data_IF_689489378054
#
_entry.id   IF_689489378054
#
_cell.length_a   1.000
_cell.length_b   1.000
_cell.length_c   1.000
_cell.angle_alpha   90.00
_cell.angle_beta   90.00
_cell.angle_gamma   90.00
#
_symmetry.space_group_name_H-M   'P 1'
#
loop_
_entity.id
_entity.type
_entity.pdbx_description
1 polymer ?
#
# COMPACT_ATOMS: atom_id res chain seq x y z
N UNK A 1 -19.56 8.86 0.65
CA UNK A 1 -18.81 7.72 0.42
C UNK A 1 -18.23 7.35 1.91
N UNK A 2 -17.95 6.24 2.11
CA UNK A 2 -17.76 5.23 2.97
C UNK A 2 -16.17 5.46 3.61
N UNK A 3 -16.10 5.93 4.75
CA UNK A 3 -14.84 5.80 4.98
C UNK A 3 -14.26 4.01 5.73
N UNK A 4 -13.34 3.99 4.97
CA UNK A 4 -12.31 2.86 5.21
C UNK A 4 -11.89 2.76 6.22
N UNK A 5 -11.48 1.75 7.33
CA UNK A 5 -10.29 1.48 8.33
C UNK A 5 -9.88 -0.13 8.30
N UNK A 6 -8.37 0.02 8.14
CA UNK A 6 -7.70 -1.15 8.32
C UNK A 6 -6.96 -1.36 9.84
N UNK A 7 -6.72 -2.41 10.42
CA UNK A 7 -5.53 -2.76 11.52
C UNK A 7 -5.06 -3.64 11.43
N UNK A 8 -3.58 -3.49 11.06
CA UNK A 8 -2.52 -4.91 11.14
C UNK A 8 -2.40 -5.19 9.71
N UNK A 9 -1.83 -4.72 8.73
CA UNK A 9 -1.16 -5.05 7.69
C UNK A 9 -0.01 -5.02 7.38
N UNK A 10 0.73 -5.45 6.62
CA UNK A 10 2.03 -5.32 6.50
C UNK A 10 2.55 -4.12 4.88
N UNK A 11 3.19 -3.67 4.55
CA UNK A 11 3.55 -2.68 3.38
C UNK A 11 4.26 -4.92 2.71
N UNK A 12 3.71 -4.61 1.52
CA UNK A 12 4.49 -5.56 0.51
C UNK A 12 5.47 -5.48 -0.02
N UNK A 13 4.82 -4.87 -1.16
CA UNK A 13 5.91 -3.08 -2.02
C UNK A 13 5.15 -1.88 -1.84
N UNK A 14 6.43 -1.08 -1.87
CA UNK A 14 6.60 -0.17 -2.22
C UNK A 14 6.48 0.29 -3.45
N UNK A 15 6.31 2.04 -4.09
CA UNK A 15 7.14 2.33 -5.44
C UNK A 15 6.34 4.01 -5.36
N UNK A 16 7.34 4.92 -5.91
CA UNK A 16 7.08 6.09 -5.65
C UNK A 16 7.40 6.79 -6.68
N UNK A 17 6.44 8.04 -7.16
CA UNK A 17 6.25 8.65 -8.26
C UNK A 17 6.08 9.87 -8.22
N UNK A 18 6.98 10.18 -6.97
CA UNK A 18 7.25 12.30 -6.00
C UNK A 18 6.04 11.75 -6.22
N UNK A 19 5.07 12.68 -6.48
CA UNK A 19 4.36 13.24 -6.07
C UNK A 19 2.86 12.29 -5.46
N UNK A 20 3.00 10.98 -5.55
CA UNK A 20 2.05 9.99 -5.00
C UNK A 20 3.31 8.49 -4.94
N UNK A 21 2.87 7.99 -3.87
CA UNK A 21 3.13 6.70 -3.53
C UNK A 21 2.05 5.91 -3.33
N UNK A 22 2.72 4.45 -4.19
CA UNK A 22 1.42 3.73 -4.24
C UNK A 22 2.21 2.44 -2.99
N UNK A 23 1.62 1.65 -2.70
CA UNK A 23 1.27 0.49 -1.49
C UNK A 23 1.55 -0.76 -2.03
N UNK A 24 1.51 -1.61 -2.12
CA UNK A 24 0.56 -2.73 -2.23
C UNK A 24 0.77 -3.17 -0.39
N UNK A 25 -0.58 -3.20 0.14
CA UNK A 25 -0.43 -3.70 1.45
C UNK A 25 -1.01 -5.11 1.94
N UNK A 26 -0.44 -6.15 2.45
CA UNK A 26 -1.34 -7.69 2.58
C UNK A 26 -1.60 -7.77 3.76
N UNK A 27 -2.35 -8.45 3.70
CA UNK A 27 -3.14 -9.31 5.35
C UNK A 27 -3.55 -10.77 4.53
N UNK A 28 -4.12 -11.13 5.93
CA UNK A 28 -4.83 -12.91 5.76
C UNK A 28 -5.68 -13.00 4.26
N UNK A 29 -6.22 -11.92 3.71
CA UNK A 29 -7.36 -11.84 2.92
C UNK A 29 -6.32 -11.83 1.59
N UNK A 30 -5.53 -11.02 1.22
CA UNK A 30 -5.03 -10.74 -0.11
C UNK A 30 -3.96 -9.65 -0.20
N UNK A 31 -3.47 -8.81 -0.98
CA UNK A 31 -2.56 -7.94 -1.66
C UNK A 31 -4.20 -6.85 -1.48
N UNK A 32 -4.07 -4.98 -1.48
CA UNK A 32 -4.72 -4.39 -1.79
C UNK A 32 -4.03 -3.69 -2.21
N UNK A 33 -3.80 -2.42 -2.78
CA UNK A 33 -3.56 -1.63 -3.53
C UNK A 33 -4.03 0.03 -2.68
N UNK A 34 -2.64 0.70 -2.29
CA UNK A 34 -3.12 1.80 -1.68
C UNK A 34 -2.67 2.95 -2.35
N UNK A 35 -2.72 4.05 -2.20
CA UNK A 35 -2.10 5.56 -2.55
C UNK A 35 -2.19 6.58 -1.93
N UNK A 36 -0.87 6.84 -1.03
CA UNK A 36 -0.83 8.50 -0.76
C UNK A 36 -0.83 9.18 -2.17
N UNK A 37 -1.69 10.51 -1.91
CA UNK A 37 -1.35 11.61 -2.83
C UNK A 37 -1.12 12.91 -1.86
N UNK A 38 -0.28 14.09 -2.62
CA UNK A 38 -0.88 15.14 -1.83
C UNK A 38 -1.98 15.90 -1.90
N UNK A 39 -2.20 15.44 -2.88
CA UNK A 39 -3.83 16.29 -2.90
C UNK A 39 -4.97 15.66 -2.13
N UNK A 40 -4.67 14.36 -1.41
CA UNK A 40 -5.57 13.86 -0.80
C UNK A 40 -5.19 14.01 0.43
N UNK A 41 -4.16 13.47 1.39
CA UNK A 41 -3.68 14.20 2.31
C UNK A 41 -2.14 14.38 2.60
N UNK A 42 -1.55 15.68 2.94
CA UNK A 42 -0.15 15.81 2.74
C UNK A 42 0.44 15.44 3.92
N UNK A 43 -0.21 15.01 5.27
CA UNK A 43 0.47 14.47 6.36
C UNK A 43 0.52 12.81 6.27
N UNK A 44 -0.20 12.31 5.72
CA UNK A 44 -0.06 10.83 4.81
C UNK A 44 0.98 10.72 4.17
N UNK A 45 1.07 11.53 3.23
CA UNK A 45 1.87 11.04 2.55
C UNK A 45 3.29 11.01 2.77
N UNK A 46 3.34 12.30 3.29
CA UNK A 46 4.98 12.46 4.38
C UNK A 46 5.16 11.27 4.87
N UNK A 47 4.21 10.60 6.24
CA UNK A 47 4.72 9.49 7.03
C UNK A 47 5.02 8.52 5.73
N UNK A 48 4.32 8.23 4.50
CA UNK A 48 4.25 7.21 3.51
C UNK A 48 5.56 7.54 3.33
N UNK A 49 6.22 8.25 2.63
CA UNK A 49 7.63 8.37 2.19
C UNK A 49 8.99 7.72 3.04
N UNK A 50 8.73 7.39 4.20
CA UNK A 50 9.77 7.01 5.20
C UNK A 50 9.36 5.21 5.76
N UNK A 51 8.42 5.21 4.80
CA UNK A 51 7.72 3.45 5.04
C UNK A 51 8.51 2.44 4.36
N UNK A 52 8.76 1.73 4.91
CA UNK A 52 9.86 0.06 4.11
C UNK A 52 9.01 -1.04 3.66
N UNK A 53 9.66 -1.74 3.49
CA UNK A 53 8.73 -3.65 3.07
C UNK A 53 8.78 -4.10 4.74
N UNK A 54 7.50 -4.52 5.16
CA UNK A 54 7.40 -5.41 5.97
C UNK A 54 6.52 -4.30 7.13
N UNK A 55 7.28 -3.04 7.14
CA UNK A 55 6.50 -2.32 8.25
C UNK A 55 4.65 -2.45 8.13
N UNK A 56 4.33 -2.78 9.71
CA UNK A 56 2.92 -2.90 10.09
C UNK A 56 2.38 -1.53 9.99
N UNK A 57 1.32 -1.28 9.88
CA UNK A 57 0.62 -0.14 9.69
C UNK A 57 -0.97 -0.26 9.88
N UNK A 58 -1.40 0.57 10.46
CA UNK A 58 -2.92 1.19 10.39
C UNK A 58 -3.08 2.25 9.36
N UNK A 59 -4.03 1.82 8.36
CA UNK A 59 -4.60 2.87 7.58
C UNK A 59 -6.08 3.62 7.80
N UNK A 60 -6.18 4.86 7.48
CA UNK A 60 -8.41 5.41 7.15
C UNK A 60 -7.99 6.00 5.72
N UNK A 61 -9.27 5.73 5.00
CA UNK A 61 -8.71 6.09 3.88
C UNK A 61 -10.56 5.59 3.06
N UNK A 62 -10.48 6.12 1.85
CA UNK A 62 -11.84 5.85 0.95
C UNK A 62 -11.48 4.84 -0.16
N UNK A 63 -12.76 4.03 -0.58
CA UNK A 63 -12.26 3.10 -1.52
C UNK A 63 -12.72 4.05 -2.66
N UNK A 64 -11.54 3.96 -3.95
CA UNK A 64 -11.97 4.57 -5.05
C UNK A 64 -11.79 3.38 -6.29
N UNK A 65 -11.94 3.88 -7.28
CA UNK A 65 -12.18 3.28 -8.52
C UNK A 65 -11.03 3.14 -9.15
N UNK A 66 -9.71 2.46 -9.45
CA UNK A 66 -8.93 2.19 -9.91
C UNK A 66 -9.44 2.77 -11.51
N UNK A 67 -8.04 3.41 -11.77
CA UNK A 67 -8.12 3.90 -13.46
C UNK A 67 -8.25 2.29 -14.52
N UNK A 68 -8.64 2.37 -15.19
CA UNK A 68 -8.65 1.02 -15.91
C UNK A 68 -7.38 0.80 -16.62
N UNK A 69 -6.29 1.64 -16.53
CA UNK A 69 -4.82 0.60 -17.02
C UNK A 69 -4.32 0.26 -15.80
N UNK A 70 -4.47 0.91 -14.67
CA UNK A 70 -3.74 -0.07 -13.48
C UNK A 70 -4.66 -0.86 -12.85
N UNK A 71 -6.15 -1.66 -13.30
CA UNK A 71 -6.74 -2.87 -12.94
C UNK A 71 -5.44 -3.48 -12.72
N UNK A 72 -5.42 -4.21 -11.87
CA UNK A 72 -4.58 -5.78 -10.98
C UNK A 72 -6.19 -6.93 -11.57
N UNK A 73 -6.26 -7.33 -12.79
CA UNK A 73 -6.85 -8.58 -12.73
C UNK A 73 -6.65 -9.75 -12.39
N UNK A 74 -5.53 -10.16 -11.54
CA UNK A 74 -5.10 -11.33 -10.72
C UNK A 74 -5.45 -11.20 -9.67
N UNK A 75 -6.33 -9.87 -8.86
CA UNK A 75 -6.30 -9.70 -7.46
C UNK A 75 -7.85 -9.59 -7.32
N UNK A 76 -8.16 -9.86 -6.27
CA UNK A 76 -10.01 -9.81 -5.60
C UNK A 76 -9.91 -8.32 -5.48
N UNK A 77 -9.02 -7.58 -5.29
CA UNK A 77 -9.09 -6.04 -4.99
C UNK A 77 -8.89 -4.88 -6.03
N UNK A 78 -8.63 -5.36 -7.45
CA UNK A 78 -7.71 -5.38 -8.26
C UNK A 78 -8.69 -4.07 -9.17
N UNK A 79 -10.02 -4.19 -9.27
CA UNK A 79 -10.81 -2.83 -10.21
C UNK A 79 -10.64 -1.57 -8.67
N UNK A 80 -10.76 -2.19 -7.67
CA UNK A 80 -10.47 -0.49 -6.44
C UNK A 80 -8.95 -0.55 -5.95
N UNK A 81 -8.42 0.79 -5.08
CA UNK A 81 -7.84 1.07 -4.66
C UNK A 81 -8.05 2.07 -3.48
N UNK A 82 -7.40 1.91 -2.70
CA UNK A 82 -7.53 2.80 -1.29
C UNK A 82 -6.74 4.58 -1.18
N UNK A 83 -8.04 5.83 -1.25
CA UNK A 83 -7.17 6.86 -1.20
C UNK A 83 -6.73 6.60 0.61
N UNK A 84 -5.64 7.15 0.60
CA UNK A 84 -5.21 6.90 2.20
C UNK A 84 -5.37 8.71 2.72
N UNK A 85 -5.88 8.78 3.92
CA UNK A 85 -6.17 10.22 4.51
C UNK A 85 -5.65 9.92 5.54
N UNK A 86 -5.55 8.97 6.50
CA UNK A 86 -4.59 9.06 7.79
C UNK A 86 -3.94 7.34 7.54
N UNK A 87 -2.70 7.57 8.16
CA UNK A 87 -1.86 6.74 8.65
C UNK A 87 -0.85 6.75 9.64
N UNK A 88 -1.33 5.69 10.39
CA UNK A 88 -0.41 5.61 11.37
C UNK A 88 0.87 4.00 11.42
N UNK A 89 1.90 4.35 11.95
CA UNK A 89 3.26 3.48 11.53
C UNK A 89 2.84 2.35 13.32
N UNK A 90 2.35 1.36 13.25
CA UNK A 90 2.00 0.18 14.62
C UNK A 90 3.27 -0.50 14.85
N UNK A 91 4.09 -0.41 13.79
CA UNK A 91 5.60 -1.73 14.05
C UNK A 91 6.70 -1.35 12.99
N UNK A 92 7.73 -1.21 13.20
CA UNK A 92 9.04 -1.10 12.11
C UNK A 92 9.69 -2.25 11.81
N UNK A 93 9.56 -2.61 10.77
CA UNK A 93 10.23 -4.04 10.38
C UNK A 93 11.81 -3.52 10.12
N UNK A 94 13.03 -4.60 10.15
CA UNK A 94 14.22 -4.70 10.15
C UNK A 94 13.84 -5.08 8.38
N UNK A 95 15.09 -4.87 7.68
CA UNK A 95 15.11 -5.49 6.10
C UNK A 95 15.06 -7.03 6.27
N UNK A 96 13.85 -7.65 6.08
CA UNK A 96 13.80 -9.32 5.70
C UNK A 96 14.81 -10.13 5.32
N UNK A 97 15.67 -11.10 6.11
CA UNK A 97 16.49 -11.75 5.58
C UNK A 97 16.06 -11.98 4.12
N UNK A 98 15.21 -12.89 3.75
CA UNK A 98 14.74 -13.00 2.45
C UNK A 98 13.35 -11.93 2.30
N UNK A 99 13.54 -11.64 0.74
CA UNK A 99 12.04 -11.05 0.53
C UNK A 99 10.71 -12.01 0.30
N UNK A 100 9.46 -11.22 0.71
CA UNK A 100 8.75 -12.24 0.25
C UNK A 100 7.82 -12.00 -1.08
N UNK A 101 8.49 -11.08 -1.53
CA UNK A 101 7.51 -10.59 -2.90
C UNK A 101 8.14 -11.62 -3.96
N UNK A 102 7.76 -12.96 -4.37
CA UNK A 102 8.13 -13.94 -5.36
C UNK A 102 8.39 -13.28 -6.45
N UNK A 103 7.24 -11.93 -6.91
CA UNK A 103 7.55 -11.76 -8.34
C UNK A 103 9.01 -11.22 -8.88
N UNK A 104 9.17 -10.62 -7.49
CA UNK A 104 10.92 -9.89 -7.54
C UNK A 104 11.49 -10.65 -8.21
N UNK A 105 11.69 -11.87 -7.65
CA UNK A 105 12.61 -13.26 -7.03
C UNK A 105 13.13 -13.35 -8.82
N UNK A 106 12.14 -13.52 -9.94
CA UNK A 106 12.31 -13.67 -10.99
C UNK A 106 12.86 -13.27 -12.06
N UNK A 107 13.20 -11.52 -11.62
CA UNK A 107 14.37 -10.79 -12.43
C UNK A 107 15.51 -10.88 -11.87
N UNK A 108 15.89 -12.06 -11.49
CA UNK A 108 17.46 -12.42 -10.47
C UNK A 108 18.35 -13.31 -11.34
N UNK A 109 17.48 -13.98 -12.44
CA UNK A 109 17.94 -15.44 -13.59
C UNK A 109 18.73 -15.21 -14.88
#
# INVERSE_FOLDING_TARGET
MGNFSWLGTWVHRRRDHGGVIFIDLRDRYGLTHVKFDLAIDKGAWQKANDIRSEWVLKIVGNVLACLNDMIKHKLKTGEVEIGVNELEILNKSKTPSFEIDEEKAEEAN
#
